data_IF_058488095324
#
_entry.id   IF_058488095324
#
_cell.length_a   1.000
_cell.length_b   1.000
_cell.length_c   1.000
_cell.angle_alpha   90.00
_cell.angle_beta   90.00
_cell.angle_gamma   90.00
#
_symmetry.space_group_name_H-M   'P 1'
#
loop_
_entity.id
_entity.type
_entity.pdbx_description
1 polymer ?
#
# COMPACT_ATOMS: atom_id res chain seq x y z
N UNK A 1 -14.71 17.87 25.21
CA UNK A 1 -13.43 17.85 24.13
C UNK A 1 -13.34 19.05 23.80
N UNK A 2 -12.54 19.93 23.63
CA UNK A 2 -11.62 20.76 23.24
C UNK A 2 -11.58 20.64 21.60
N UNK A 3 -11.92 21.71 20.89
CA UNK A 3 -11.93 21.81 19.21
C UNK A 3 -11.34 23.45 19.35
N UNK A 4 -10.66 23.22 18.10
CA UNK A 4 -9.71 24.25 17.63
C UNK A 4 -10.49 24.58 16.21
N UNK A 5 -10.66 25.99 15.28
CA UNK A 5 -11.08 26.55 14.27
C UNK A 5 -10.28 27.41 13.38
N UNK A 6 -9.78 26.50 12.17
CA UNK A 6 -9.32 26.74 11.55
C UNK A 6 -9.71 26.99 9.95
N UNK A 7 -8.84 27.80 9.03
CA UNK A 7 -9.44 27.99 7.72
C UNK A 7 -8.33 27.36 6.76
N UNK A 8 -9.09 26.43 6.14
CA UNK A 8 -8.24 25.40 4.59
C UNK A 8 -8.65 25.83 3.94
N UNK A 9 -8.63 26.85 2.69
CA UNK A 9 -8.76 26.88 1.05
C UNK A 9 -10.03 27.69 1.34
N UNK A 10 -9.98 28.95 2.49
CA UNK A 10 -11.10 29.87 2.23
C UNK A 10 -12.64 29.27 3.06
N UNK A 11 -11.89 27.81 3.44
CA UNK A 11 -13.35 27.20 4.80
C UNK A 11 -12.85 27.01 5.72
N UNK A 12 -13.61 27.79 6.77
CA UNK A 12 -13.95 27.25 7.83
C UNK A 12 -13.98 25.81 8.49
N UNK A 13 -12.83 25.36 9.38
CA UNK A 13 -13.15 24.12 9.80
C UNK A 13 -12.94 23.64 11.00
N UNK A 14 -14.16 22.66 11.66
CA UNK A 14 -13.66 22.83 13.12
C UNK A 14 -13.27 21.37 13.43
N UNK A 15 -12.39 21.18 14.11
CA UNK A 15 -11.88 19.79 14.47
C UNK A 15 -11.49 19.92 15.79
N UNK A 16 -11.58 18.13 16.12
CA UNK A 16 -10.81 17.95 17.99
C UNK A 16 -9.76 18.43 17.82
N UNK A 17 -8.90 18.88 19.24
CA UNK A 17 -7.41 19.59 19.10
C UNK A 17 -6.71 18.06 19.48
N UNK A 18 -5.53 18.41 18.48
CA UNK A 18 -4.82 16.83 17.68
C UNK A 18 -4.83 16.09 16.97
N UNK A 19 -6.11 17.05 16.13
CA UNK A 19 -6.33 16.73 14.83
C UNK A 19 -5.28 16.42 13.62
N UNK A 20 -4.98 15.97 13.04
CA UNK A 20 -3.83 16.38 12.06
C UNK A 20 -4.10 17.93 10.68
N UNK A 21 -3.87 18.39 10.12
CA UNK A 21 -4.04 19.34 9.23
C UNK A 21 -4.49 18.57 8.10
N UNK A 22 -4.30 16.84 7.61
CA UNK A 22 -4.33 15.96 6.89
C UNK A 22 -5.93 15.40 6.78
N UNK A 23 -6.01 15.13 8.10
CA UNK A 23 -7.62 14.82 8.78
C UNK A 23 -8.66 15.54 8.50
N UNK A 24 -7.99 17.10 9.29
CA UNK A 24 -9.07 18.56 8.97
C UNK A 24 -8.94 18.92 7.66
N UNK A 25 -8.28 18.44 6.43
CA UNK A 25 -8.59 18.55 5.26
C UNK A 25 -9.87 17.75 4.92
N UNK A 26 -9.30 16.41 5.00
CA UNK A 26 -10.20 15.22 4.69
C UNK A 26 -11.90 15.25 4.85
N UNK A 27 -11.74 16.39 6.09
CA UNK A 27 -13.51 15.99 6.86
C UNK A 27 -13.78 17.31 5.51
N UNK A 28 -13.50 18.26 5.36
CA UNK A 28 -14.60 19.17 4.74
C UNK A 28 -14.38 19.00 2.78
N UNK A 29 -13.97 17.43 2.54
CA UNK A 29 -13.51 16.95 1.41
C UNK A 29 -12.46 17.49 0.46
N UNK A 30 -11.45 18.36 1.29
CA UNK A 30 -10.47 18.65 0.54
C UNK A 30 -9.19 17.49 0.65
N UNK A 31 -9.10 17.25 -0.34
CA UNK A 31 -7.92 15.82 -1.23
C UNK A 31 -6.66 16.30 -1.36
N UNK A 32 -5.55 16.46 -0.07
CA UNK A 32 -4.78 16.23 0.01
C UNK A 32 -3.68 15.63 -0.31
N UNK A 33 -2.71 15.02 -1.52
CA UNK A 33 -2.17 13.83 -2.10
C UNK A 33 -0.84 12.84 -0.91
N UNK A 34 -0.97 11.87 -0.75
CA UNK A 34 -0.42 11.30 0.44
C UNK A 34 0.42 10.31 -0.18
N UNK A 35 2.01 9.38 -0.01
CA UNK A 35 2.27 8.31 0.13
C UNK A 35 2.68 7.74 0.97
N UNK A 36 3.46 8.06 1.93
CA UNK A 36 4.02 7.68 3.16
C UNK A 36 2.81 7.19 4.14
N UNK A 37 2.14 8.13 3.85
CA UNK A 37 0.56 8.22 5.20
C UNK A 37 0.09 7.06 4.25
N UNK A 38 -0.39 6.75 6.06
CA UNK A 38 -1.20 5.41 6.02
C UNK A 38 -2.37 5.19 7.45
N UNK A 39 -3.45 5.24 7.00
CA UNK A 39 -4.45 5.02 8.29
C UNK A 39 -5.23 3.98 8.43
N UNK A 40 -5.38 2.92 9.33
CA UNK A 40 -6.34 2.12 9.09
C UNK A 40 -7.10 1.98 10.19
N UNK A 41 -8.45 2.94 9.72
CA UNK A 41 -9.41 3.40 10.57
C UNK A 41 -10.07 2.79 11.62
N UNK A 42 -10.38 1.32 11.08
CA UNK A 42 -10.88 0.86 12.24
C UNK A 42 -10.31 0.42 13.28
N UNK A 43 -8.66 0.54 13.87
CA UNK A 43 -8.13 0.03 14.75
C UNK A 43 -7.13 1.33 15.13
N UNK A 44 -7.46 2.53 14.53
CA UNK A 44 -7.23 4.01 14.81
C UNK A 44 -5.26 3.79 14.62
N UNK A 45 -4.98 2.66 13.83
CA UNK A 45 -3.48 3.27 13.64
C UNK A 45 -3.12 4.05 12.61
N UNK A 46 -2.13 4.28 12.65
CA UNK A 46 -1.44 5.51 11.46
C UNK A 46 -0.04 5.58 11.44
N UNK A 47 0.18 5.32 10.41
CA UNK A 47 1.46 5.54 9.61
C UNK A 47 1.85 7.01 9.12
N UNK A 48 2.33 8.08 10.47
CA UNK A 48 2.87 9.35 9.93
C UNK A 48 4.34 10.06 10.02
N UNK A 49 5.17 9.32 9.10
CA UNK A 49 6.78 9.61 8.97
C UNK A 49 6.68 10.75 8.74
N UNK A 50 5.71 11.57 7.77
CA UNK A 50 6.25 12.78 7.40
C UNK A 50 7.43 12.90 6.31
N UNK A 51 7.82 11.43 5.56
CA UNK A 51 8.89 11.25 5.27
C UNK A 51 9.00 11.83 3.85
N UNK A 52 7.93 11.32 3.08
CA UNK A 52 7.51 11.60 1.49
C UNK A 52 7.09 12.71 0.93
N UNK A 53 7.34 13.79 1.62
CA UNK A 53 6.84 15.53 1.26
C UNK A 53 5.83 15.66 0.37
N UNK A 54 4.87 14.37 0.26
CA UNK A 54 4.01 15.07 -1.38
C UNK A 54 2.51 15.31 -0.55
N UNK A 55 2.30 15.57 1.18
CA UNK A 55 1.14 16.26 1.73
C UNK A 55 1.54 17.68 1.74
N UNK A 56 2.73 18.20 1.89
CA UNK A 56 3.00 19.50 2.12
C UNK A 56 2.13 20.70 1.62
N UNK A 57 1.84 21.57 2.40
CA UNK A 57 0.86 22.58 2.64
C UNK A 57 1.37 23.90 3.25
N UNK A 58 0.86 24.97 2.54
CA UNK A 58 1.62 26.11 2.65
C UNK A 58 0.67 27.05 4.36
N UNK A 59 1.37 27.35 5.11
CA UNK A 59 0.48 27.89 6.24
C UNK A 59 0.98 29.35 6.44
N UNK A 60 -0.29 30.22 6.77
CA UNK A 60 0.02 31.39 7.03
C UNK A 60 1.11 31.78 8.17
N UNK A 61 2.50 32.52 7.87
CA UNK A 61 3.43 32.95 9.05
C UNK A 61 4.35 31.99 9.00
N UNK A 62 4.30 30.94 8.59
CA UNK A 62 5.33 29.80 8.45
C UNK A 62 5.95 29.79 7.23
N UNK A 63 7.44 30.18 7.40
CA UNK A 63 8.56 30.23 6.23
C UNK A 63 8.44 28.94 5.16
N UNK A 64 8.40 27.61 5.95
CA UNK A 64 8.35 26.73 5.04
C UNK A 64 7.19 26.05 4.83
N UNK A 65 6.98 25.00 3.62
CA UNK A 65 5.98 24.01 3.77
C UNK A 65 5.61 23.29 4.88
N UNK A 66 4.80 23.56 5.38
CA UNK A 66 4.15 22.19 6.61
C UNK A 66 3.88 20.71 5.77
N UNK A 67 4.34 19.18 6.22
CA UNK A 67 3.57 18.26 6.23
C UNK A 67 2.39 18.24 6.57
N UNK A 68 1.81 18.38 6.19
CA UNK A 68 -0.39 18.17 6.42
C UNK A 68 -0.42 16.46 7.54
N UNK A 69 0.22 15.98 7.29
CA UNK A 69 0.19 14.09 7.97
C UNK A 69 0.63 14.57 9.49
N UNK A 70 1.55 15.01 9.55
CA UNK A 70 1.96 15.11 11.00
C UNK A 70 2.22 16.30 11.47
N UNK A 71 1.12 17.81 11.07
CA UNK A 71 1.53 19.22 11.86
C UNK A 71 0.21 18.82 12.22
N UNK A 72 -0.05 19.39 13.31
CA UNK A 72 -1.57 19.26 14.28
C UNK A 72 -1.96 20.47 13.81
N UNK A 73 -3.20 20.45 13.74
CA UNK A 73 -4.10 21.81 13.66
C UNK A 73 -4.39 22.82 14.81
N UNK A 74 -3.80 23.85 14.82
CA UNK A 74 -4.15 24.86 15.74
C UNK A 74 -5.27 25.89 15.32
N UNK A 75 -5.77 26.83 16.43
CA UNK A 75 -6.67 27.59 16.35
C UNK A 75 -5.93 28.88 15.20
N UNK A 76 -6.54 29.64 14.91
CA UNK A 76 -6.25 30.48 13.51
C UNK A 76 -5.37 30.29 12.77
N UNK A 77 -5.16 29.01 12.40
CA UNK A 77 -4.42 28.97 11.33
C UNK A 77 -4.76 28.91 10.21
N UNK A 78 -4.43 29.40 9.15
CA UNK A 78 -4.71 29.51 7.36
C UNK A 78 -4.09 28.68 6.57
N UNK A 79 -4.56 27.57 5.89
CA UNK A 79 -4.10 26.88 5.35
C UNK A 79 -4.31 26.87 3.71
N UNK A 80 -3.18 27.06 2.49
CA UNK A 80 -3.84 26.63 1.31
C UNK A 80 -2.76 25.27 0.64
N UNK A 81 -3.85 24.91 -0.23
CA UNK A 81 -3.32 23.34 -0.03
C UNK A 81 -2.79 23.34 -1.52
N UNK A 82 -3.14 24.38 -2.34
CA UNK A 82 -2.94 24.22 -4.23
C UNK A 82 -2.21 25.52 -4.41
N UNK A 83 -1.54 25.97 -3.90
CA UNK A 83 -0.71 27.19 -3.83
C UNK A 83 0.49 26.88 -5.13
N UNK A 84 1.47 27.95 -5.88
CA UNK A 84 2.16 27.33 -7.08
C UNK A 84 3.51 26.87 -6.27
N UNK A 85 3.89 27.09 -5.04
CA UNK A 85 4.74 27.14 -4.33
C UNK A 85 4.76 25.41 -3.99
N UNK A 86 3.59 25.46 -3.63
CA UNK A 86 2.75 23.90 -2.64
C UNK A 86 2.87 22.75 -4.28
N UNK A 87 2.37 22.75 -5.23
CA UNK A 87 2.19 21.95 -6.54
C UNK A 87 3.79 21.99 -6.92
N UNK A 88 4.81 23.31 -6.75
CA UNK A 88 6.22 22.89 -7.53
C UNK A 88 7.15 22.16 -6.74
N UNK A 89 6.42 22.34 -5.36
CA UNK A 89 7.38 21.35 -4.25
C UNK A 89 6.92 19.98 -3.99
N UNK A 90 5.55 19.64 -4.64
CA UNK A 90 5.07 18.14 -4.93
C UNK A 90 5.81 17.73 -5.81
N UNK A 91 6.10 18.61 -6.92
CA UNK A 91 6.04 17.57 -8.12
C UNK A 91 7.65 17.63 -8.24
N UNK A 92 8.37 18.65 -7.59
CA UNK A 92 9.98 18.49 -7.24
C UNK A 92 10.52 16.95 -6.78
N UNK A 93 9.69 16.82 -5.64
CA UNK A 93 9.64 15.90 -4.75
C UNK A 93 9.24 15.08 -5.13
N UNK A 94 7.48 14.53 -6.45
CA UNK A 94 8.21 13.04 -6.61
C UNK A 94 8.88 13.02 -8.21
N UNK A 95 9.62 13.65 -8.70
CA UNK A 95 10.90 13.84 -9.76
C UNK A 95 11.77 13.55 -9.09
N UNK A 96 12.50 13.65 -7.80
CA UNK A 96 13.28 12.98 -7.32
C UNK A 96 13.09 11.65 -6.71
N UNK A 97 11.56 11.16 -6.04
CA UNK A 97 11.44 10.09 -6.02
C UNK A 97 12.13 9.18 -7.14
N UNK A 98 10.72 9.85 -8.28
CA UNK A 98 10.96 8.96 -9.39
C UNK A 98 12.49 9.01 -10.38
N UNK A 99 13.45 9.97 -9.75
CA UNK A 99 14.55 9.46 -10.31
C UNK A 99 15.39 8.51 -10.18
N UNK A 100 14.96 7.95 -8.80
CA UNK A 100 15.47 6.67 -7.98
C UNK A 100 14.97 5.72 -8.78
N UNK A 101 13.28 5.36 -8.99
CA UNK A 101 12.87 4.44 -9.44
C UNK A 101 12.70 3.81 -10.90
N UNK A 102 13.06 2.36 -11.01
CA UNK A 102 12.84 2.33 -12.50
C UNK A 102 11.67 2.20 -12.90
N UNK A 103 11.86 2.70 -14.21
CA UNK A 103 10.61 3.25 -15.18
C UNK A 103 9.65 2.00 -15.94
N UNK A 104 9.58 0.62 -15.33
CA UNK A 104 9.77 -0.39 -15.83
C UNK A 104 7.56 -1.19 -15.75
N UNK A 105 6.98 -0.21 -15.46
CA UNK A 105 5.46 -0.25 -15.18
C UNK A 105 4.88 -1.33 -16.49
N UNK A 106 4.97 -1.33 -17.00
CA UNK A 106 4.70 -1.87 -18.42
C UNK A 106 4.95 -3.76 -18.02
N UNK A 107 5.85 -3.92 -17.23
CA UNK A 107 6.08 -5.58 -16.95
C UNK A 107 6.06 -6.02 -15.19
N UNK A 108 5.59 -4.24 -14.64
CA UNK A 108 5.21 -4.29 -12.76
C UNK A 108 4.34 -4.90 -12.76
N UNK A 109 4.27 -5.79 -11.88
CA UNK A 109 3.19 -6.53 -11.01
C UNK A 109 2.09 -5.66 -10.23
N UNK A 110 2.84 -4.33 -9.65
CA UNK A 110 1.69 -3.49 -9.54
C UNK A 110 1.34 -2.45 -10.18
N UNK A 111 1.12 -2.42 -12.11
CA UNK A 111 0.78 -1.86 -12.99
C UNK A 111 -0.44 -1.58 -12.74
N UNK A 112 -1.29 -0.34 -12.91
CA UNK A 112 -2.15 -0.37 -12.46
C UNK A 112 -2.85 0.10 -11.50
N UNK A 113 -2.44 -0.99 -10.26
CA UNK A 113 -2.89 0.08 -9.00
C UNK A 113 -1.47 0.12 -7.95
N UNK A 114 -0.31 0.95 -8.72
CA UNK A 114 0.31 1.25 -7.89
C UNK A 114 -0.26 2.79 -7.46
N UNK A 115 0.02 3.01 -6.30
CA UNK A 115 -0.02 4.99 -6.12
C UNK A 115 0.98 5.66 -6.47
N UNK A 116 2.12 5.44 -6.63
CA UNK A 116 3.50 6.13 -7.37
C UNK A 116 3.12 6.86 -8.58
N UNK A 117 2.69 5.59 -9.34
CA UNK A 117 2.26 5.44 -10.74
C UNK A 117 0.77 6.72 -10.92
N UNK A 118 0.33 6.34 -9.89
CA UNK A 118 -1.00 7.23 -10.24
C UNK A 118 -1.05 8.85 -9.51
N UNK A 119 0.35 8.79 -8.72
CA UNK A 119 0.44 10.04 -8.14
C UNK A 119 1.61 10.74 -9.20
N UNK A 120 2.10 9.90 -9.95
CA UNK A 120 2.97 10.87 -11.39
C UNK A 120 2.05 11.20 -12.48
N UNK A 121 1.01 10.50 -12.67
CA UNK A 121 -0.52 10.81 -13.40
C UNK A 121 -0.81 12.23 -13.07
N UNK A 122 -1.56 12.06 -11.77
CA UNK A 122 -1.84 13.19 -10.65
C UNK A 122 -1.51 14.78 -10.53
N UNK A 123 0.11 14.90 -11.03
CA UNK A 123 1.08 15.86 -10.93
C UNK A 123 1.11 15.79 -12.01
N UNK A 124 0.93 15.11 -12.97
CA UNK A 124 1.01 16.12 -14.77
C UNK A 124 2.91 15.59 -15.17
N UNK A 125 3.42 14.19 -14.05
CA UNK A 125 4.88 14.10 -14.64
C UNK A 125 5.07 13.44 -15.98
N UNK A 126 5.50 14.04 -17.35
CA UNK A 126 5.83 13.49 -18.01
C UNK A 126 7.07 13.05 -18.58
N UNK A 127 7.87 14.18 -18.02
CA UNK A 127 9.64 14.35 -17.79
C UNK A 127 9.86 13.59 -16.92
N UNK A 128 11.20 13.42 -16.32
CA UNK A 128 11.98 13.68 -15.45
C UNK A 128 13.25 14.73 -15.51
N UNK A 129 13.48 15.72 -15.00
CA UNK A 129 14.36 16.51 -14.72
C UNK A 129 15.64 16.11 -14.26
N UNK A 130 15.46 15.44 -13.20
CA UNK A 130 16.52 15.17 -12.08
C UNK A 130 16.93 14.25 -12.93
N UNK A 131 17.83 13.96 -13.13
CA UNK A 131 19.50 12.30 -13.25
C UNK A 131 20.04 12.16 -12.47
N UNK A 132 20.08 10.78 -11.85
CA UNK A 132 20.78 10.81 -10.81
C UNK A 132 21.49 9.40 -11.00
N UNK A 133 22.50 8.56 -9.73
CA UNK A 133 22.53 8.02 -9.32
C UNK A 133 21.02 6.52 -8.61
N UNK A 134 20.95 5.50 -9.16
CA UNK A 134 20.04 5.13 -8.90
C UNK A 134 20.17 3.78 -7.92
N UNK A 135 19.78 3.89 -6.72
CA UNK A 135 20.04 2.95 -5.82
C UNK A 135 19.28 1.68 -6.55
N UNK A 136 20.39 0.50 -5.68
CA UNK A 136 20.11 -1.00 -6.28
C UNK A 136 20.57 -1.93 -5.22
N UNK A 137 19.62 -3.02 -5.02
CA UNK A 137 19.72 -3.76 -3.70
C UNK A 137 19.28 -5.10 -4.02
N UNK A 138 19.91 -6.25 -3.54
CA UNK A 138 19.80 -7.31 -3.35
C UNK A 138 18.11 -8.23 -3.77
N UNK A 139 17.84 -8.36 -4.76
CA UNK A 139 16.50 -9.29 -4.65
C UNK A 139 16.63 -10.35 -3.38
N UNK A 140 14.87 -10.27 -3.25
CA UNK A 140 14.65 -11.75 -2.09
C UNK A 140 14.01 -12.49 -2.63
N UNK A 141 13.62 -13.34 -2.85
CA UNK A 141 12.78 -14.52 -3.76
C UNK A 141 12.20 -15.41 -2.76
N UNK A 142 11.46 -15.20 -1.90
CA UNK A 142 10.43 -16.36 -0.62
C UNK A 142 9.54 -17.25 -1.19
N UNK A 143 8.97 -18.13 -0.85
CA UNK A 143 8.29 -18.97 -1.47
C UNK A 143 6.20 -17.96 -1.23
N UNK A 144 6.46 -17.33 -0.69
CA UNK A 144 4.73 -16.33 -1.07
C UNK A 144 5.35 -14.95 -1.72
N UNK A 145 6.30 -14.31 -0.97
CA UNK A 145 6.52 -13.05 -1.05
C UNK A 145 8.30 -12.69 -2.22
N UNK A 146 7.64 -11.59 -2.76
CA UNK A 146 9.01 -11.04 -3.66
C UNK A 146 9.46 -10.00 -3.46
N UNK A 147 10.24 -9.49 -3.13
CA UNK A 147 10.96 -8.07 -2.71
C UNK A 147 12.12 -7.83 -3.57
N UNK A 148 11.20 -6.55 -4.15
CA UNK A 148 12.41 -5.97 -5.32
C UNK A 148 12.74 -4.39 -4.81
N UNK A 149 13.52 -4.52 -4.02
CA UNK A 149 14.24 -3.41 -3.66
C UNK A 149 14.36 -1.95 -4.01
N UNK A 150 14.99 -2.31 -5.47
CA UNK A 150 14.89 -1.15 -6.22
C UNK A 150 13.60 -0.63 -6.42
N UNK A 151 12.64 -1.43 -6.50
CA UNK A 151 11.74 -0.35 -6.34
C UNK A 151 10.77 0.48 -5.05
N UNK A 152 11.79 0.49 -4.15
CA UNK A 152 11.51 0.77 -2.72
C UNK A 152 11.21 2.52 -2.50
N UNK A 153 10.34 3.15 -2.32
CA UNK A 153 10.07 4.75 -2.08
C UNK A 153 10.37 5.05 -0.61
N UNK A 154 11.13 4.06 0.24
CA UNK A 154 11.12 4.42 1.80
C UNK A 154 9.97 4.86 2.57
N UNK A 155 9.18 4.27 2.09
CA UNK A 155 7.40 5.12 2.94
C UNK A 155 7.42 4.37 4.04
N UNK A 156 8.32 3.06 4.56
CA UNK A 156 7.76 2.75 5.96
C UNK A 156 6.52 2.17 6.17
N UNK A 157 5.55 1.96 5.50
CA UNK A 157 3.98 1.60 5.30
C UNK A 157 4.40 0.15 5.81
N UNK A 158 5.37 -0.73 5.27
CA UNK A 158 5.61 -2.43 5.34
C UNK A 158 6.01 -2.52 6.59
N UNK A 159 7.06 -1.46 7.02
CA UNK A 159 7.21 -1.65 8.96
C UNK A 159 6.77 -1.35 9.85
N UNK A 160 6.01 -0.64 9.93
CA UNK A 160 5.11 -0.24 10.71
C UNK A 160 3.69 -1.12 10.15
N UNK A 161 3.43 -1.85 9.78
CA UNK A 161 2.06 -2.88 9.35
C UNK A 161 2.99 -4.11 10.33
N UNK A 162 4.36 -4.57 9.53
CA UNK A 162 4.56 -5.73 10.14
C UNK A 162 4.84 -5.72 11.63
N UNK A 163 5.70 -5.00 11.92
CA UNK A 163 6.29 -4.26 13.38
C UNK A 163 4.95 -3.48 14.34
N UNK A 164 4.18 -2.92 14.14
CA UNK A 164 2.99 -2.56 15.10
C UNK A 164 1.80 -2.90 14.86
N UNK A 165 1.74 -3.26 13.70
CA UNK A 165 0.31 -3.72 13.53
C UNK A 165 0.39 -5.30 13.73
N UNK A 166 1.26 -6.41 13.37
CA UNK A 166 1.49 -7.70 12.76
C UNK A 166 2.23 -8.56 14.16
N UNK A 167 2.84 -7.23 14.93
CA UNK A 167 4.21 -7.37 15.70
C UNK A 167 5.45 -8.64 15.55
N UNK A 168 5.45 -8.95 14.85
CA UNK A 168 6.54 -9.57 13.89
C UNK A 168 8.01 -9.42 14.17
N UNK A 169 7.76 -7.85 14.34
CA UNK A 169 9.20 -7.49 13.82
C UNK A 169 10.09 -7.62 12.91
N UNK A 170 9.74 -8.12 11.97
CA UNK A 170 10.91 -8.86 10.91
C UNK A 170 11.23 -7.33 9.90
N UNK A 171 10.80 -6.50 9.94
CA UNK A 171 11.34 -5.43 8.52
C UNK A 171 11.61 -3.96 9.52
N UNK A 172 12.88 -3.32 8.47
CA UNK A 172 13.43 -2.46 9.46
C UNK A 172 13.77 -1.52 8.70
N UNK A 173 14.24 -0.15 9.05
CA UNK A 173 14.89 0.85 8.06
C UNK A 173 16.51 0.35 8.42
N UNK A 174 17.11 0.01 7.78
CA UNK A 174 18.89 -0.24 7.24
C UNK A 174 19.37 0.41 6.66
N UNK A 175 20.76 0.89 6.72
CA UNK A 175 21.24 1.46 6.22
C UNK A 175 21.24 3.00 6.25
N UNK A 176 21.88 4.14 5.67
CA UNK A 176 22.09 5.66 5.86
C UNK A 176 22.10 6.78 4.51
N UNK A 177 21.05 7.43 4.44
CA UNK A 177 21.21 8.66 3.91
C UNK A 177 20.21 7.79 2.39
N UNK A 178 21.05 7.95 1.16
CA UNK A 178 20.54 7.58 -0.21
C UNK A 178 20.51 5.48 0.39
N UNK A 179 21.55 5.24 0.49
CA UNK A 179 20.98 3.61 0.45
C UNK A 179 20.51 3.14 1.73
N UNK A 180 19.46 4.12 2.43
CA UNK A 180 18.23 3.70 2.87
C UNK A 180 17.31 2.57 2.52
N UNK A 181 16.95 1.20 2.95
CA UNK A 181 16.21 0.75 2.70
C UNK A 181 14.94 -0.37 3.69
N UNK A 182 13.98 -0.35 3.55
CA UNK A 182 13.48 -1.80 4.37
C UNK A 182 14.06 -2.92 4.31
N UNK A 183 14.46 -3.31 4.95
CA UNK A 183 15.04 -4.77 5.52
C UNK A 183 15.00 -5.53 6.45
N UNK A 184 15.09 -6.95 6.50
CA UNK A 184 15.25 -8.03 7.45
C UNK A 184 16.65 -7.81 8.31
N UNK A 185 16.91 -8.06 9.39
CA UNK A 185 18.05 -7.75 9.89
C UNK A 185 19.29 -8.65 9.27
N UNK A 186 20.54 -7.76 8.98
CA UNK A 186 21.55 -8.16 8.49
C UNK A 186 21.05 -8.54 6.94
N UNK A 187 20.11 -7.90 6.41
CA UNK A 187 19.54 -7.46 4.79
C UNK A 187 19.78 -9.37 4.61
N UNK A 188 19.39 -10.20 5.41
CA UNK A 188 19.01 -11.86 5.21
C UNK A 188 17.94 -11.87 4.26
N UNK A 189 17.81 -12.87 3.44
CA UNK A 189 16.47 -13.28 2.65
C UNK A 189 15.51 -13.53 3.99
N UNK A 190 14.21 -13.47 3.58
CA UNK A 190 12.97 -13.27 4.17
C UNK A 190 12.64 -14.98 4.99
N UNK A 191 13.38 -15.86 4.22
CA UNK A 191 13.70 -17.70 4.64
C UNK A 191 14.13 -17.68 5.82
N UNK A 192 15.17 -16.89 5.85
CA UNK A 192 16.02 -16.79 7.36
C UNK A 192 15.66 -15.53 8.29
N UNK A 193 14.74 -14.96 7.97
CA UNK A 193 14.13 -14.00 8.96
C UNK A 193 12.91 -14.62 10.22
N UNK A 194 12.46 -14.09 10.94
CA UNK A 194 11.49 -14.19 11.56
C UNK A 194 9.71 -13.99 10.60
N UNK A 195 10.05 -13.77 9.51
CA UNK A 195 8.92 -13.65 8.73
C UNK A 195 8.07 -14.99 9.12
N UNK A 196 6.85 -14.91 8.94
CA UNK A 196 5.25 -15.77 8.70
C UNK A 196 4.87 -15.53 7.36
N UNK A 197 5.50 -15.26 6.84
CA UNK A 197 4.31 -14.59 5.13
C UNK A 197 3.36 -14.23 5.15
N UNK A 198 2.79 -13.55 6.34
CA UNK A 198 1.38 -13.23 6.18
C UNK A 198 0.65 -12.09 5.20
N UNK A 199 1.90 -11.83 4.55
CA UNK A 199 1.19 -10.75 3.10
C UNK A 199 0.78 -9.31 3.74
N UNK A 200 0.74 -9.14 5.23
CA UNK A 200 0.18 -7.80 5.45
C UNK A 200 1.54 -6.38 5.21
N UNK A 201 2.50 -6.76 4.87
CA UNK A 201 3.16 -5.97 4.44
C UNK A 201 3.36 -5.36 2.68
N UNK A 202 2.88 -6.51 2.25
CA UNK A 202 2.83 -6.45 0.71
C UNK A 202 1.24 -6.19 0.18
N UNK A 203 0.21 -6.09 1.09
CA UNK A 203 -1.16 -5.24 1.19
C UNK A 203 -0.60 -4.08 1.26
N UNK A 204 0.09 -3.60 2.14
CA UNK A 204 0.34 -2.08 2.30
C UNK A 204 1.52 -1.24 1.63
N UNK A 205 1.95 -2.05 0.95
CA UNK A 205 3.31 -1.23 -0.16
C UNK A 205 2.43 -0.42 -1.28
N UNK A 206 2.92 0.57 -1.23
CA UNK A 206 2.40 1.70 -2.69
C UNK A 206 3.00 1.47 -4.00
N UNK A 207 4.12 0.30 -3.90
CA UNK A 207 4.95 0.39 -5.25
C UNK A 207 4.81 -1.16 -5.12
N UNK A 208 5.26 -1.49 -6.58
CA UNK A 208 6.09 -3.14 -6.53
C UNK A 208 7.50 -3.40 -5.76
N UNK A 209 7.81 -3.09 -4.72
CA UNK A 209 8.95 -3.20 -4.17
C UNK A 209 8.55 -4.47 -3.38
N UNK A 210 7.51 -4.60 -3.00
CA UNK A 210 6.70 -5.90 -2.15
C UNK A 210 5.52 -6.29 -2.86
N UNK A 211 5.68 -7.72 -3.45
CA UNK A 211 4.49 -8.49 -4.07
C UNK A 211 4.62 -9.50 -3.65
N UNK A 212 3.10 -10.54 -4.07
CA UNK A 212 2.87 -11.78 -3.86
C UNK A 212 3.48 -12.96 -4.61
N UNK A 213 4.32 -13.32 -4.53
CA UNK A 213 4.61 -14.63 -5.86
C UNK A 213 3.18 -15.23 -6.78
N UNK A 214 3.35 -14.47 -7.97
CA UNK A 214 2.36 -15.07 -9.30
C UNK A 214 2.34 -15.93 -9.58
N UNK A 215 0.98 -17.39 -9.26
CA UNK A 215 1.15 -18.39 -10.30
C UNK A 215 -0.23 -18.07 -11.08
N UNK A 216 -0.13 -17.69 -11.44
CA UNK A 216 -1.04 -17.76 -12.70
C UNK A 216 -0.82 -18.26 -14.08
N UNK A 217 0.45 -18.11 -14.66
CA UNK A 217 0.83 -18.31 -15.59
C UNK A 217 1.11 -20.19 -15.65
N UNK A 218 1.62 -20.74 -14.02
CA UNK A 218 1.00 -21.88 -13.86
C UNK A 218 0.46 -22.87 -14.38
N UNK A 219 -1.32 -21.85 -13.36
CA UNK A 219 -2.20 -22.37 -13.73
C UNK A 219 -3.32 -22.12 -15.20
N UNK A 220 -2.40 -20.97 -16.18
CA UNK A 220 -2.70 -21.07 -17.40
C UNK A 220 -2.15 -22.61 -18.21
N UNK A 221 -0.63 -22.33 -17.68
CA UNK A 221 -0.38 -23.88 -18.29
C UNK A 221 -1.06 -25.07 -18.03
N UNK A 222 -1.73 -25.28 -17.12
CA UNK A 222 -2.31 -26.46 -16.02
C UNK A 222 -3.57 -26.73 -17.11
N UNK A 223 -4.25 -25.74 -17.12
CA UNK A 223 -5.30 -25.57 -17.76
C UNK A 223 -5.63 -26.29 -19.32
N UNK A 224 -4.72 -25.60 -19.90
CA UNK A 224 -3.78 -25.44 -21.21
C UNK A 224 -3.38 -26.84 -21.59
N UNK A 225 -3.67 -27.76 -20.30
CA UNK A 225 -2.82 -29.20 -20.46
C UNK A 225 -4.03 -30.40 -20.78
N UNK A 226 -4.22 -31.13 -21.91
CA UNK A 226 -5.41 -32.12 -21.99
C UNK A 226 -5.62 -33.21 -20.96
N UNK A 227 -3.92 -33.10 -21.17
CA UNK A 227 -3.86 -34.66 -19.92
C UNK A 227 -3.57 -34.47 -18.34
N UNK A 228 -4.12 -33.08 -18.26
CA UNK A 228 -4.33 -32.58 -16.77
C UNK A 228 -5.77 -32.50 -15.99
N UNK A 229 -6.28 -33.40 -15.32
CA UNK A 229 -7.35 -33.17 -14.81
C UNK A 229 -7.28 -31.54 -13.32
N UNK A 230 -7.13 -30.67 -13.47
CA UNK A 230 -7.28 -29.54 -12.97
C UNK A 230 -8.65 -29.26 -11.62
N UNK A 231 -8.14 -29.40 -10.59
CA UNK A 231 -8.78 -29.02 -9.97
C UNK A 231 -8.73 -27.86 -9.06
N UNK A 232 -9.73 -27.03 -8.71
CA UNK A 232 -10.04 -25.81 -7.90
C UNK A 232 -10.45 -25.93 -6.63
N UNK A 233 -9.60 -25.03 -5.45
CA UNK A 233 -10.93 -25.25 -4.30
C UNK A 233 -10.24 -23.48 -3.73
N UNK A 234 -11.43 -22.85 -3.49
CA UNK A 234 -11.33 -21.33 -3.16
C UNK A 234 -11.57 -21.49 -1.20
N UNK A 235 -10.77 -20.80 -1.06
CA UNK A 235 -10.75 -20.16 0.41
C UNK A 235 -11.46 -19.98 0.92
N UNK A 236 -12.29 -19.57 2.46
CA UNK A 236 -13.24 -19.15 2.42
C UNK A 236 -13.97 -17.73 2.33
N UNK A 237 -12.76 -16.82 2.93
CA UNK A 237 -12.52 -15.18 2.59
C UNK A 237 -12.37 -15.16 1.01
N UNK A 238 -12.96 -15.94 0.32
CA UNK A 238 -12.46 -15.21 -1.13
C UNK A 238 -13.63 -14.61 -1.42
N UNK A 239 -14.68 -16.08 -1.21
CA UNK A 239 -15.91 -15.02 -1.66
C UNK A 239 -16.76 -14.19 -1.20
N UNK A 240 -16.00 -13.24 -0.02
CA UNK A 240 -16.39 -12.14 0.42
C UNK A 240 -15.54 -11.29 -0.05
N UNK A 241 -15.01 -11.24 -0.14
CA UNK A 241 -13.71 -9.83 -0.81
C UNK A 241 -13.90 -9.62 -2.15
N UNK A 242 -13.73 -11.00 -2.97
CA UNK A 242 -13.36 -11.32 -4.44
C UNK A 242 -14.47 -9.81 -5.47
N UNK A 243 -15.36 -9.72 -5.00
CA UNK A 243 -16.67 -8.67 -5.56
C UNK A 243 -16.46 -7.30 -5.12
N UNK A 244 -15.10 -7.23 -4.83
CA UNK A 244 -14.65 -5.30 -4.54
C UNK A 244 -14.02 -5.36 -5.71
N UNK A 245 -12.98 -5.97 -6.23
CA UNK A 245 -12.57 -6.13 -8.01
C UNK A 245 -13.23 -5.71 -8.42
N UNK A 246 -14.35 -6.09 -8.41
CA UNK A 246 -15.54 -5.62 -9.80
C UNK A 246 -16.66 -4.94 -9.01
N UNK A 247 -16.23 -4.04 -8.55
CA UNK A 247 -16.97 -2.97 -7.85
C UNK A 247 -18.48 -2.97 -7.29
N UNK A 248 -18.05 -4.22 -6.43
CA UNK A 248 -19.70 -4.03 -5.67
C UNK A 248 -18.99 -3.53 -4.19
N UNK A 249 -20.21 -3.45 -3.72
CA UNK A 249 -19.89 -3.35 -1.72
C UNK A 249 -19.00 -4.48 -1.35
N UNK A 250 -18.08 -4.30 -0.28
CA UNK A 250 -17.43 -4.93 0.81
C UNK A 250 -18.07 -5.44 1.39
N UNK A 251 -17.84 -7.09 1.61
CA UNK A 251 -18.43 -7.85 2.15
C UNK A 251 -19.87 -8.73 1.24
N UNK A 252 -19.95 -8.11 -0.12
CA UNK A 252 -20.81 -8.58 -1.08
C UNK A 252 -20.63 -9.89 -1.03
N UNK A 253 -21.64 -10.66 -0.84
CA UNK A 253 -21.26 -12.38 -1.34
C UNK A 253 -21.46 -12.97 -2.80
N UNK A 254 -20.07 -13.27 -3.29
CA UNK A 254 -20.35 -13.39 -4.77
C UNK A 254 -19.59 -15.14 -4.63
N UNK A 255 -19.88 -16.23 -3.56
CA UNK A 255 -19.94 -17.76 -3.91
C UNK A 255 -20.67 -18.19 -5.29
N UNK A 256 -21.89 -18.06 -5.45
CA UNK A 256 -22.09 -18.72 -7.06
C UNK A 256 -21.80 -17.93 -8.21
N UNK A 257 -21.43 -16.86 -8.12
CA UNK A 257 -20.61 -16.17 -9.14
C UNK A 257 -19.22 -16.51 -9.46
N UNK A 258 -18.50 -16.70 -8.25
CA UNK A 258 -16.91 -17.43 -8.03
C UNK A 258 -17.22 -18.68 -8.62
N UNK A 259 -17.67 -19.84 -8.16
CA UNK A 259 -18.03 -21.06 -8.57
C UNK A 259 -18.34 -20.86 -10.84
N UNK A 260 -19.21 -20.24 -10.91
CA UNK A 260 -19.48 -20.48 -12.35
C UNK A 260 -18.56 -19.63 -13.02
N UNK A 261 -17.84 -18.72 -12.41
CA UNK A 261 -16.39 -17.85 -13.50
C UNK A 261 -15.36 -19.25 -13.20
N UNK A 262 -15.37 -19.74 -12.18
CA UNK A 262 -14.04 -20.99 -12.44
C UNK A 262 -14.12 -22.19 -13.37
N UNK A 263 -15.52 -22.49 -13.75
CA UNK A 263 -15.97 -23.67 -14.40
C UNK A 263 -15.62 -22.97 -15.60
N UNK A 264 -16.19 -21.45 -16.36
CA UNK A 264 -15.85 -20.65 -17.48
C UNK A 264 -14.85 -21.13 -17.81
N UNK A 265 -13.80 -20.60 -16.58
CA UNK A 265 -12.28 -20.88 -17.04
C UNK A 265 -11.45 -22.08 -17.22
N UNK A 266 -12.32 -22.83 -17.34
CA UNK A 266 -12.06 -24.29 -17.74
C UNK A 266 -11.64 -25.77 -16.61
N UNK A 267 -11.65 -25.02 -15.62
CA UNK A 267 -11.72 -26.15 -14.20
C UNK A 267 -12.11 -27.59 -14.45
N UNK A 268 -11.79 -28.35 -14.16
CA UNK A 268 -12.30 -29.26 -14.11
C UNK A 268 -13.38 -29.96 -12.68
N UNK A 269 -12.89 -29.45 -12.05
CA UNK A 269 -13.85 -29.37 -10.73
C UNK A 269 -13.45 -28.66 -9.78
N UNK A 270 -14.43 -28.04 -9.55
CA UNK A 270 -14.48 -26.53 -8.67
C UNK A 270 -15.35 -26.90 -7.17
N UNK A 271 -13.64 -27.28 -6.05
CA UNK A 271 -14.11 -27.72 -4.40
C UNK A 271 -14.43 -26.40 -4.25
N UNK A 272 -14.44 -26.57 -2.37
CA UNK A 272 -14.62 -25.63 -1.09
C UNK A 272 -13.96 -25.83 -0.31
N UNK A 273 -12.49 -25.14 -0.02
CA UNK A 273 -12.65 -25.25 1.03
C UNK A 273 -12.97 -25.19 2.48
N UNK A 274 -14.02 -24.88 2.30
CA UNK A 274 -15.14 -24.94 3.70
C UNK A 274 -15.35 -26.44 3.90
N UNK A 275 -15.38 -27.61 2.90
CA UNK A 275 -15.53 -28.94 3.24
C UNK A 275 -14.25 -29.13 4.33
N UNK A 276 -12.61 -29.10 3.64
CA UNK A 276 -11.62 -29.93 4.01
C UNK A 276 -11.69 -28.79 5.59
N UNK A 277 -12.42 -27.71 5.67
CA UNK A 277 -12.42 -27.23 7.33
C UNK A 277 -13.08 -27.58 7.83
N UNK A 278 -14.06 -28.33 7.64
CA UNK A 278 -15.33 -29.39 8.20
C UNK A 278 -14.63 -30.29 8.66
N UNK A 279 -13.51 -31.26 7.55
CA UNK A 279 -12.96 -32.20 7.98
C UNK A 279 -11.87 -31.88 8.84
N UNK A 280 -10.96 -30.63 9.35
CA UNK A 280 -10.22 -30.05 10.08
C UNK A 280 -10.77 -30.05 11.73
N UNK A 281 -12.26 -29.25 11.90
CA UNK A 281 -12.95 -29.57 12.49
C UNK A 281 -13.37 -30.80 13.46
N UNK A 282 -13.49 -31.80 12.72
CA UNK A 282 -13.93 -33.49 12.51
C UNK A 282 -12.53 -33.54 13.56
N UNK A 283 -11.68 -33.65 13.18
CA UNK A 283 -9.80 -34.21 13.38
C UNK A 283 -9.26 -33.50 15.19
N UNK A 284 -9.79 -32.22 15.02
CA UNK A 284 -9.09 -31.39 15.61
C UNK A 284 -9.89 -31.30 16.91
N UNK A 285 -11.19 -31.41 16.89
CA UNK A 285 -12.12 -31.88 17.71
C UNK A 285 -12.31 -32.38 18.43
N UNK A 286 -11.70 -33.64 18.25
CA UNK A 286 -11.37 -35.22 18.75
C UNK A 286 -10.19 -35.40 18.96
N UNK A 287 -9.17 -34.48 18.72
CA UNK A 287 -7.54 -34.47 19.87
C UNK A 287 -8.15 -34.02 21.14
#
# INVERSE_FOLDING_TARGET
MEFVNLTIDNKSVKVEKGTSILKAARSVGIDIPTLCYMSLGDMNIENKPGGCRICVVEVEGRRNLAPACCTDAHTDMVIKTNTMRVLNARRTVLELILSDHPADCLICAKSGNCELQTMAHKLGVREIHYKGEMSTYKEDFSPSIIRDMDKCIMCRRCEMMCNEVQTVGALWGVNRGFQAVVSPAFEMDLEKSTCTYCGQCVAVCPTGALTEVDHTNQVIRALADPSKTVVVQTAPAVRAALGEEFGLKPGTLVTGKLAAALRRLGFNFVFDTDFAADLTIMEEGTE
#
